data_IF_101136334794
#
_entry.id   IF_101136334794
#
_cell.length_a   1.000
_cell.length_b   1.000
_cell.length_c   1.000
_cell.angle_alpha   90.00
_cell.angle_beta   90.00
_cell.angle_gamma   90.00
#
_symmetry.space_group_name_H-M   'P 1'
#
loop_
_entity.id
_entity.type
_entity.pdbx_description
1 polymer ?
#
# COMPACT_ATOMS: atom_id res chain seq x y z
N UNK A 1 -27.67 -30.85 -8.45
CA UNK A 1 -28.16 -29.54 -7.64
C UNK A 1 -26.63 -29.18 -6.73
N UNK A 2 -26.34 -28.31 -6.93
CA UNK A 2 -24.82 -27.76 -6.53
C UNK A 2 -25.35 -26.92 -5.33
N UNK A 3 -25.29 -26.30 -3.66
CA UNK A 3 -25.50 -25.81 -3.35
C UNK A 3 -24.97 -24.55 -3.32
N UNK A 4 -26.22 -23.10 -3.26
CA UNK A 4 -25.49 -21.79 -2.92
C UNK A 4 -25.11 -21.18 -1.90
N UNK A 5 -23.57 -21.57 -2.39
CA UNK A 5 -22.37 -20.99 -1.56
C UNK A 5 -23.01 -19.14 -1.29
N UNK A 6 -22.44 -18.36 -0.66
CA UNK A 6 -23.04 -16.85 -1.12
C UNK A 6 -21.66 -16.38 -1.55
N UNK A 7 -20.23 -16.76 -2.08
CA UNK A 7 -19.00 -16.78 -2.91
C UNK A 7 -18.72 -18.04 -4.19
N UNK A 8 -20.02 -18.23 -4.30
CA UNK A 8 -19.94 -18.74 -5.78
C UNK A 8 -20.37 -18.27 -6.88
N UNK A 9 -19.94 -17.39 -7.03
CA UNK A 9 -20.34 -16.46 -8.22
C UNK A 9 -19.45 -15.91 -9.64
N UNK A 10 -18.14 -16.37 -9.24
CA UNK A 10 -16.90 -16.31 -10.30
C UNK A 10 -16.84 -17.81 -11.17
N UNK A 11 -16.99 -17.52 -12.38
CA UNK A 11 -16.58 -18.85 -13.68
C UNK A 11 -15.75 -18.36 -14.60
N UNK A 12 -14.69 -18.78 -14.68
CA UNK A 12 -13.54 -18.59 -15.76
C UNK A 12 -14.34 -19.01 -17.26
N UNK A 13 -14.50 -18.10 -17.84
CA UNK A 13 -14.52 -18.53 -19.33
C UNK A 13 -13.59 -18.72 -20.12
N UNK A 14 -12.25 -17.67 -20.42
CA UNK A 14 -11.22 -18.49 -20.84
C UNK A 14 -9.96 -17.34 -19.67
N UNK A 15 -8.82 -17.17 -20.09
CA UNK A 15 -7.61 -16.58 -19.07
C UNK A 15 -7.69 -15.00 -19.40
N UNK A 16 -8.35 -14.37 -20.34
CA UNK A 16 -8.65 -12.97 -20.46
C UNK A 16 -10.34 -12.46 -19.94
N UNK A 17 -11.28 -13.75 -19.85
CA UNK A 17 -12.38 -13.42 -19.47
C UNK A 17 -12.87 -13.95 -18.73
N UNK A 18 -13.53 -13.63 -17.62
CA UNK A 18 -14.23 -13.92 -16.00
C UNK A 18 -15.65 -13.72 -16.00
N UNK A 19 -16.50 -14.44 -16.02
CA UNK A 19 -18.00 -14.07 -15.32
C UNK A 19 -18.38 -14.09 -14.00
N UNK A 20 -18.61 -12.83 -13.50
CA UNK A 20 -19.09 -12.59 -12.31
C UNK A 20 -20.63 -12.33 -12.19
N UNK A 21 -21.23 -13.14 -11.56
CA UNK A 21 -22.76 -13.15 -10.75
C UNK A 21 -22.59 -12.87 -9.72
N UNK A 22 -23.13 -11.64 -9.73
CA UNK A 22 -23.48 -10.70 -8.52
C UNK A 22 -24.91 -11.27 -7.82
N UNK A 23 -25.18 -11.28 -6.39
CA UNK A 23 -26.08 -11.46 -5.79
C UNK A 23 -26.69 -10.06 -5.98
N UNK A 24 -25.75 -8.86 -5.32
CA UNK A 24 -26.50 -7.65 -5.03
C UNK A 24 -26.95 -6.73 -6.63
N UNK A 25 -27.57 -6.50 -6.85
CA UNK A 25 -27.77 -4.99 -8.05
C UNK A 25 -26.77 -4.16 -7.69
N UNK A 26 -25.40 -3.91 -8.56
CA UNK A 26 -24.68 -2.81 -8.79
C UNK A 26 -25.39 -1.50 -9.22
N UNK A 27 -24.32 -0.47 -9.19
CA UNK A 27 -25.37 0.95 -9.77
C UNK A 27 -25.76 0.88 -11.93
N UNK A 28 -25.33 -0.35 -12.37
CA UNK A 28 -25.38 -0.56 -13.38
C UNK A 28 -26.62 -1.42 -13.88
N UNK A 29 -27.33 -1.91 -12.73
CA UNK A 29 -28.51 -2.91 -12.63
C UNK A 29 -27.89 -4.71 -12.03
N UNK A 30 -28.95 -5.42 -12.01
CA UNK A 30 -28.61 -6.52 -11.99
C UNK A 30 -28.72 -7.05 -12.63
N UNK A 31 -27.41 -8.14 -12.68
CA UNK A 31 -26.84 -8.64 -14.44
C UNK A 31 -25.23 -9.28 -14.34
N UNK A 32 -25.38 -10.28 -14.66
CA UNK A 32 -23.45 -11.23 -14.51
C UNK A 32 -22.98 -10.24 -15.33
N UNK A 33 -21.72 -10.08 -15.28
CA UNK A 33 -20.74 -8.89 -15.38
C UNK A 33 -19.49 -9.57 -15.87
N UNK A 34 -19.62 -9.54 -17.57
CA UNK A 34 -18.14 -9.84 -17.94
C UNK A 34 -16.70 -9.10 -17.58
N UNK A 35 -15.60 -9.69 -17.10
CA UNK A 35 -14.40 -8.78 -16.92
C UNK A 35 -13.25 -9.43 -17.26
N UNK A 36 -12.32 -8.84 -17.19
CA UNK A 36 -11.03 -8.92 -17.44
C UNK A 36 -10.28 -9.71 -16.18
N UNK A 37 -9.28 -10.23 -16.09
CA UNK A 37 -8.60 -10.30 -14.68
C UNK A 37 -8.59 -9.46 -14.00
N UNK A 38 -7.68 -8.62 -14.64
CA UNK A 38 -7.02 -7.24 -14.21
C UNK A 38 -8.19 -6.53 -13.81
N UNK A 39 -9.12 -6.09 -14.37
CA UNK A 39 -10.45 -5.38 -13.95
C UNK A 39 -11.20 -5.74 -13.31
N UNK A 40 -11.20 -7.01 -12.96
CA UNK A 40 -11.53 -7.53 -11.45
C UNK A 40 -10.93 -7.44 -10.13
N UNK A 41 -9.48 -7.65 -10.32
CA UNK A 41 -8.72 -6.85 -9.19
C UNK A 41 -8.62 -5.56 -8.82
N UNK A 42 -8.67 -4.78 -10.28
CA UNK A 42 -8.90 -3.41 -9.86
C UNK A 42 -10.16 -2.82 -9.15
N UNK A 43 -11.46 -3.23 -9.37
CA UNK A 43 -12.54 -2.87 -8.76
C UNK A 43 -12.51 -4.03 -7.38
N UNK A 44 -11.97 -4.98 -6.99
CA UNK A 44 -11.44 -5.67 -5.92
C UNK A 44 -10.49 -4.34 -4.96
N UNK A 45 -9.71 -3.82 -5.29
CA UNK A 45 -8.63 -2.78 -4.97
C UNK A 45 -9.64 -1.81 -4.65
N UNK A 46 -10.22 -1.33 -5.16
CA UNK A 46 -10.91 -0.53 -4.99
C UNK A 46 -12.21 -0.02 -3.92
N UNK A 47 -12.42 -1.05 -3.88
CA UNK A 47 -12.85 -1.59 -2.12
C UNK A 47 -11.98 -1.49 -0.79
N UNK A 48 -11.00 -1.81 -0.69
CA UNK A 48 -10.28 -1.78 0.02
C UNK A 48 -9.61 -0.26 0.13
N UNK A 49 -10.05 0.38 1.14
CA UNK A 49 -9.76 1.89 0.99
C UNK A 49 -8.29 2.28 1.68
N UNK A 50 -7.62 3.46 0.66
CA UNK A 50 -6.41 3.63 1.24
C UNK A 50 -5.60 3.01 2.55
N UNK A 51 -5.19 3.30 3.18
CA UNK A 51 -4.23 3.14 4.05
C UNK A 51 -4.77 4.79 5.01
N UNK A 52 -5.17 4.91 5.71
CA UNK A 52 -5.46 6.10 5.98
C UNK A 52 -4.84 6.83 8.02
N UNK A 53 -4.01 5.90 8.07
CA UNK A 53 -3.34 5.84 9.76
C UNK A 53 -1.75 5.78 9.34
N UNK A 54 -0.99 6.26 9.80
CA UNK A 54 0.81 6.05 9.71
C UNK A 54 0.84 4.50 10.25
N UNK A 55 0.89 3.97 9.56
CA UNK A 55 1.63 2.09 9.77
C UNK A 55 2.77 2.39 10.68
N UNK A 56 3.84 3.21 10.36
CA UNK A 56 5.03 3.53 10.97
C UNK A 56 4.55 4.02 12.67
N UNK A 57 4.36 3.07 13.92
CA UNK A 57 4.24 3.64 14.60
C UNK A 57 5.81 3.38 15.34
N UNK A 58 6.79 4.32 15.71
CA UNK A 58 7.77 3.79 16.46
C UNK A 58 7.69 3.29 18.11
N UNK A 59 8.45 2.06 18.35
CA UNK A 59 8.22 1.86 19.72
C UNK A 59 9.38 1.62 20.03
N UNK A 60 9.28 1.72 21.63
CA UNK A 60 10.63 1.22 22.22
C UNK A 60 11.02 2.52 22.69
N UNK A 61 12.17 2.11 23.61
CA UNK A 61 13.31 3.65 24.22
C UNK A 61 13.89 4.47 23.34
N UNK A 62 14.00 4.30 22.05
CA UNK A 62 14.91 5.47 21.51
C UNK A 62 12.98 6.15 20.34
N UNK A 63 12.23 5.43 20.03
CA UNK A 63 10.81 6.34 19.84
C UNK A 63 10.63 7.86 19.96
N UNK A 64 10.32 8.30 19.37
CA UNK A 64 10.88 10.01 19.41
C UNK A 64 9.66 10.75 20.73
N UNK A 65 8.59 9.92 21.26
CA UNK A 65 7.81 10.04 22.74
C UNK A 65 7.91 9.05 23.60
N UNK A 66 9.09 8.52 23.38
CA UNK A 66 9.15 7.19 24.80
C UNK A 66 9.85 8.22 25.63
N UNK A 67 8.81 7.46 27.05
CA UNK A 67 9.46 8.07 28.55
C UNK A 67 10.55 7.89 28.78
N UNK A 68 11.26 6.93 28.82
CA UNK A 68 12.52 6.79 28.87
C UNK A 68 13.59 8.15 28.01
N UNK A 69 13.33 7.82 26.99
CA UNK A 69 14.07 8.43 25.61
C UNK A 69 15.14 9.02 26.19
N UNK A 70 14.91 10.75 27.32
CA UNK A 70 15.43 11.48 27.80
C UNK A 70 16.65 11.10 28.57
N UNK A 71 16.34 10.04 29.62
CA UNK A 71 17.27 9.59 29.93
C UNK A 71 18.33 8.13 29.58
N UNK A 72 17.79 7.70 28.74
CA UNK A 72 18.67 6.99 27.86
C UNK A 72 19.37 7.80 26.57
N UNK A 73 18.91 9.30 26.27
CA UNK A 73 20.08 9.87 25.32
C UNK A 73 20.89 10.62 25.98
N UNK A 74 20.58 11.32 27.54
CA UNK A 74 21.54 11.16 28.80
C UNK A 74 23.09 10.44 29.03
N UNK A 75 22.30 9.06 28.88
CA UNK A 75 23.20 8.40 29.16
C UNK A 75 23.95 7.95 28.15
N UNK A 76 23.62 7.95 27.13
CA UNK A 76 24.66 7.80 25.63
C UNK A 76 25.45 8.84 25.82
N UNK A 77 26.98 8.35 26.16
CA UNK A 77 28.22 8.93 26.12
C UNK A 77 28.02 9.15 24.00
N UNK A 78 28.23 10.60 24.04
CA UNK A 78 28.77 10.95 22.91
C UNK A 78 30.03 10.21 22.35
N UNK A 79 29.50 9.08 21.13
CA UNK A 79 30.39 8.39 20.37
C UNK A 79 31.09 9.52 19.71
N UNK A 80 32.39 9.77 19.77
CA UNK A 80 33.51 10.77 19.80
C UNK A 80 32.78 11.14 17.71
N UNK A 81 32.34 12.32 17.75
CA UNK A 81 32.37 12.61 16.31
C UNK A 81 32.88 11.89 15.16
N UNK A 82 31.91 10.87 14.67
CA UNK A 82 31.97 10.61 13.47
C UNK A 82 32.07 12.00 12.74
N UNK A 83 32.75 11.74 11.98
CA UNK A 83 32.34 13.21 11.32
C UNK A 83 31.16 13.50 9.88
N UNK A 84 29.58 14.28 10.42
CA UNK A 84 28.57 14.25 9.77
C UNK A 84 29.23 14.14 8.20
N UNK A 85 28.65 13.05 7.46
CA UNK A 85 28.82 13.12 5.90
C UNK A 85 28.59 14.91 5.39
N UNK A 86 29.85 15.05 4.80
CA UNK A 86 29.54 16.74 3.94
C UNK A 86 28.39 16.72 3.84
N UNK A 87 27.86 18.33 4.30
CA UNK A 87 26.68 18.44 3.31
C UNK A 87 26.34 18.62 1.86
N UNK A 88 25.55 17.27 1.47
CA UNK A 88 25.58 17.16 0.12
C UNK A 88 24.99 18.47 -0.53
N UNK A 89 26.07 18.94 -1.56
CA UNK A 89 25.96 19.84 -2.19
C UNK A 89 24.61 19.30 -3.15
N UNK A 90 23.53 20.74 -2.54
CA UNK A 90 22.43 20.87 -3.68
C UNK A 90 22.79 20.74 -5.01
N UNK A 91 23.91 21.36 -5.32
CA UNK A 91 24.59 21.08 -6.74
C UNK A 91 25.00 19.86 -7.36
N UNK A 92 25.15 19.06 -6.77
CA UNK A 92 25.24 17.87 -7.15
C UNK A 92 23.91 16.98 -7.66
N UNK A 93 24.35 16.58 -8.90
CA UNK A 93 23.27 15.38 -10.12
C UNK A 93 22.78 14.63 -9.12
N UNK A 94 21.24 14.97 -8.07
CA UNK A 94 20.39 13.95 -7.75
C UNK A 94 20.65 12.70 -8.83
N UNK A 95 20.85 11.86 -8.28
CA UNK A 95 20.38 10.71 -8.92
C UNK A 95 19.03 10.91 -9.38
N UNK A 96 18.72 11.10 -10.33
CA UNK A 96 16.92 11.55 -10.57
C UNK A 96 16.15 10.04 -10.56
N UNK A 97 15.52 10.06 -9.78
CA UNK A 97 14.22 9.00 -9.05
C UNK A 97 13.82 8.87 -10.23
N UNK A 98 13.84 7.40 -10.52
CA UNK A 98 13.59 6.77 -12.03
C UNK A 98 12.07 6.64 -12.16
N UNK A 99 10.75 7.43 -11.54
CA UNK A 99 10.07 7.26 -11.27
C UNK A 99 9.34 8.99 -12.34
N UNK A 100 9.80 9.58 -12.43
CA UNK A 100 9.69 10.88 -13.22
C UNK A 100 9.25 11.25 -14.75
N UNK A 101 9.42 10.00 -15.19
CA UNK A 101 9.21 10.10 -16.71
C UNK A 101 7.88 9.71 -16.90
N UNK A 102 6.65 9.78 -16.73
CA UNK A 102 5.48 9.34 -17.47
C UNK A 102 4.36 10.71 -16.96
N UNK A 103 4.64 12.04 -17.82
CA UNK A 103 3.78 12.89 -17.57
C UNK A 103 3.87 14.09 -18.95
N UNK A 104 3.65 14.19 -20.05
CA UNK A 104 3.30 15.21 -21.19
C UNK A 104 4.52 16.31 -21.17
#
# INVERSE_FOLDING_TARGET
MRPATPWTGLSELDPERLLYEGTKPGPGGSGPLLLTPLELLDRLAALVPPPRIHRHRYFGVRAPHAPLRAAVTALAVPALTTPAAPPRNPSAPADEPIHRRAAR
#
